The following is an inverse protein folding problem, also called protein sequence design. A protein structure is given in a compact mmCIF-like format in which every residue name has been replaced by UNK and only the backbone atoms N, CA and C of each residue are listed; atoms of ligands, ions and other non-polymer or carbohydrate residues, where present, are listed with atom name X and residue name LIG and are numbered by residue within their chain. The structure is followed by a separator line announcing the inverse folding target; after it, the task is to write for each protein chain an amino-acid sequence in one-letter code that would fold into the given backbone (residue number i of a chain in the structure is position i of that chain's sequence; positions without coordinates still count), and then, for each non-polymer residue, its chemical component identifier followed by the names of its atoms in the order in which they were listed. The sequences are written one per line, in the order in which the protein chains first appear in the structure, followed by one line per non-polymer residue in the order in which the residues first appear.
data_IF_846096205442
#
_entry.id   IF_846096205442
#
_cell.length_a   1.000
_cell.length_b   1.000
_cell.length_c   1.000
_cell.angle_alpha   90.00
_cell.angle_beta   90.00
_cell.angle_gamma   90.00
#
_symmetry.space_group_name_H-M   'P 1'
#
loop_
_entity.id
_entity.type
_entity.pdbx_description
1 polymer ?
#
# COMPACT_ATOMS: atom_id res chain seq x y z
N UNK A 1 -15.77 14.26 57.74
CA UNK A 1 -14.60 14.84 56.79
C UNK A 1 -14.42 13.69 55.79
N UNK A 2 -14.36 12.37 55.67
CA UNK A 2 -14.20 11.10 54.93
C UNK A 2 -14.89 11.08 54.00
N UNK A 3 -16.24 11.11 53.87
CA UNK A 3 -17.10 10.69 52.81
C UNK A 3 -17.03 12.10 51.89
N UNK A 4 -17.02 12.87 52.17
CA UNK A 4 -16.75 14.18 50.97
C UNK A 4 -15.72 14.36 50.64
N UNK A 5 -14.42 14.08 50.86
CA UNK A 5 -13.10 13.36 50.01
C UNK A 5 -13.45 12.14 49.17
N UNK A 6 -13.80 11.29 49.74
CA UNK A 6 -14.61 10.24 48.25
C UNK A 6 -15.12 10.22 47.62
N UNK A 7 -16.14 11.31 47.61
CA UNK A 7 -17.02 12.00 46.80
C UNK A 7 -16.28 12.25 45.78
N UNK A 8 -15.17 13.69 46.41
CA UNK A 8 -14.27 14.63 45.67
C UNK A 8 -13.39 13.40 44.89
N UNK A 9 -12.76 12.44 45.19
CA UNK A 9 -12.45 11.40 44.81
C UNK A 9 -12.89 10.51 43.53
N UNK A 10 -13.90 10.10 44.22
CA UNK A 10 -14.39 9.50 42.51
C UNK A 10 -15.08 10.52 41.19
N UNK A 11 -15.38 11.73 41.62
CA UNK A 11 -15.66 12.86 40.86
C UNK A 11 -14.43 12.73 40.00
N UNK A 12 -13.46 13.11 40.68
CA UNK A 12 -11.90 13.22 40.05
C UNK A 12 -11.97 12.22 38.78
N UNK A 13 -11.94 10.41 38.99
CA UNK A 13 -11.41 9.58 38.19
C UNK A 13 -12.16 9.27 37.11
N UNK A 14 -13.98 9.83 37.63
CA UNK A 14 -14.65 9.86 36.44
C UNK A 14 -14.40 10.63 35.04
N UNK A 15 -14.16 12.19 35.97
CA UNK A 15 -13.53 13.24 34.83
C UNK A 15 -12.47 12.85 33.89
N UNK A 16 -11.34 11.81 34.85
CA UNK A 16 -9.71 11.25 34.22
C UNK A 16 -10.43 10.37 32.92
N UNK A 17 -11.37 9.72 33.35
CA UNK A 17 -12.13 8.53 32.47
C UNK A 17 -12.49 8.78 31.25
N UNK A 18 -13.12 10.21 31.61
CA UNK A 18 -13.84 11.03 30.17
C UNK A 18 -13.05 11.36 29.11
N UNK A 19 -11.66 12.13 29.69
CA UNK A 19 -10.89 12.46 28.86
C UNK A 19 -9.90 11.68 28.25
N UNK A 20 -9.86 10.64 28.68
CA UNK A 20 -8.90 9.75 28.23
C UNK A 20 -9.84 8.85 26.77
N UNK A 21 -11.04 8.80 27.21
CA UNK A 21 -11.85 8.07 26.25
C UNK A 21 -12.16 8.90 24.72
N UNK A 22 -11.81 10.50 25.06
CA UNK A 22 -12.49 11.38 23.87
C UNK A 22 -11.24 11.40 22.92
N UNK A 23 -9.73 11.02 23.41
CA UNK A 23 -8.75 10.92 22.11
C UNK A 23 -8.56 9.60 21.52
N UNK A 24 -9.18 8.56 21.88
CA UNK A 24 -9.52 7.87 21.16
C UNK A 24 -10.40 7.78 19.39
N UNK A 25 -11.00 8.64 19.70
CA UNK A 25 -11.67 8.53 18.47
C UNK A 25 -11.27 9.56 16.79
N UNK A 26 -10.04 10.11 17.40
CA UNK A 26 -9.50 11.12 16.12
C UNK A 26 -8.95 10.62 15.20
N UNK A 27 -9.17 9.24 14.66
CA UNK A 27 -8.31 8.77 13.69
C UNK A 27 -9.29 9.48 12.42
N UNK A 28 -9.26 10.77 12.10
CA UNK A 28 -9.38 11.37 10.43
C UNK A 28 -8.98 10.32 9.70
N UNK A 29 -10.00 9.29 9.32
CA UNK A 29 -9.35 8.59 7.40
C UNK A 29 -9.61 9.51 6.76
N UNK A 30 -8.01 10.29 6.46
CA UNK A 30 -8.23 11.08 5.11
C UNK A 30 -8.39 10.11 4.55
N UNK A 31 -9.42 10.54 3.54
CA UNK A 31 -9.60 9.20 2.25
C UNK A 31 -8.70 9.28 1.73
N UNK A 32 -7.95 7.79 1.68
CA UNK A 32 -6.69 8.13 0.44
C UNK A 32 -7.34 8.59 -0.58
N UNK A 33 -7.22 9.88 -1.18
CA UNK A 33 -7.21 10.21 -2.86
C UNK A 33 -7.28 8.79 -3.58
N UNK A 34 -7.53 8.33 -4.33
CA UNK A 34 -7.26 7.54 -5.16
C UNK A 34 -6.38 7.58 -5.65
N UNK A 35 -5.10 7.50 -5.60
CA UNK A 35 -3.65 7.89 -6.11
C UNK A 35 -3.29 6.38 -5.58
N UNK A 36 -2.76 5.75 -6.57
CA UNK A 36 -2.16 4.59 -6.68
C UNK A 36 -0.92 4.45 -7.23
N UNK A 37 0.45 4.15 -6.73
CA UNK A 37 1.53 4.11 -6.88
C UNK A 37 1.88 3.28 -7.75
N UNK A 38 2.26 2.49 -9.17
CA UNK A 38 2.80 0.97 -9.61
C UNK A 38 4.11 1.55 -10.05
N UNK A 39 4.72 0.26 -9.67
CA UNK A 39 5.85 -0.23 -10.19
C UNK A 39 6.14 -1.13 -11.51
N UNK A 40 6.88 -0.16 -12.41
CA UNK A 40 7.19 -1.13 -13.91
C UNK A 40 8.55 -1.03 -14.50
N UNK A 41 8.78 -2.14 -15.13
CA UNK A 41 9.86 -2.02 -16.38
C UNK A 41 9.74 -1.12 -16.97
N UNK A 42 10.82 -0.37 -17.63
CA UNK A 42 10.31 0.74 -18.78
C UNK A 42 9.50 0.52 -20.05
N UNK A 43 9.77 -1.11 -20.33
CA UNK A 43 9.28 -1.17 -21.40
C UNK A 43 8.89 -2.58 -21.19
N UNK A 44 7.93 -3.49 -22.14
CA UNK A 44 6.66 -2.57 -22.22
C UNK A 44 5.77 -2.54 -21.02
N UNK A 45 6.30 -2.15 -19.97
CA UNK A 45 5.13 -2.74 -18.54
C UNK A 45 4.73 -0.94 -18.78
N UNK A 46 5.79 -0.21 -18.63
CA UNK A 46 4.92 1.76 -18.36
C UNK A 46 4.30 1.93 -19.46
N UNK A 47 4.26 1.26 -21.25
CA UNK A 47 4.17 1.57 -22.45
C UNK A 47 2.82 1.23 -21.97
N UNK A 48 2.06 -0.20 -21.53
CA UNK A 48 1.15 -0.74 -21.53
C UNK A 48 0.14 -0.03 -20.18
N UNK A 49 0.81 0.45 -19.48
CA UNK A 49 0.15 1.61 -17.90
C UNK A 49 -0.23 2.90 -18.64
N UNK A 50 0.63 3.46 -19.00
CA UNK A 50 0.53 4.78 -19.81
C UNK A 50 -0.88 4.78 -21.17
N UNK A 51 -1.25 3.67 -21.39
CA UNK A 51 -2.69 3.57 -22.11
C UNK A 51 -3.83 3.71 -21.49
N UNK A 52 -3.73 3.64 -20.18
CA UNK A 52 -4.90 3.41 -19.17
C UNK A 52 -5.13 4.44 -18.25
N UNK A 53 -3.93 5.46 -18.05
CA UNK A 53 -4.08 6.48 -16.98
C UNK A 53 -4.66 7.47 -17.50
N UNK A 54 -5.55 7.69 -18.61
CA UNK A 54 -6.17 8.89 -18.78
C UNK A 54 -7.54 8.30 -18.34
N UNK A 55 -8.08 7.33 -19.18
CA UNK A 55 -9.19 6.79 -18.70
C UNK A 55 -9.47 7.05 -17.04
N UNK A 56 -8.30 6.23 -16.30
CA UNK A 56 -7.87 5.67 -14.71
C UNK A 56 -8.54 7.30 -14.29
N UNK A 57 -7.95 8.46 -14.62
CA UNK A 57 -7.79 10.02 -14.22
C UNK A 57 -9.41 10.80 -14.80
N UNK A 58 -10.35 10.26 -15.27
CA UNK A 58 -11.28 10.54 -15.38
C UNK A 58 -12.50 9.17 -15.05
N UNK A 59 -12.16 8.51 -14.22
CA UNK A 59 -13.02 7.81 -13.43
C UNK A 59 -12.28 8.34 -11.76
N UNK A 60 -11.95 9.07 -11.38
CA UNK A 60 -10.74 9.51 -10.37
C UNK A 60 -10.30 9.02 -9.96
N UNK A 61 -9.31 8.03 -10.43
CA UNK A 61 -8.01 7.20 -10.14
C UNK A 61 -6.77 7.87 -10.84
N UNK A 62 -5.95 8.14 -9.87
CA UNK A 62 -5.00 8.93 -10.25
C UNK A 62 -3.79 7.93 -10.19
N UNK A 63 -2.86 7.61 -11.40
CA UNK A 63 -1.81 6.69 -11.42
C UNK A 63 -0.33 7.58 -11.46
N UNK A 64 0.66 7.20 -10.55
CA UNK A 64 2.13 7.50 -10.64
C UNK A 64 2.79 6.39 -11.09
N UNK A 65 3.42 6.37 -11.82
CA UNK A 65 3.91 5.42 -12.45
C UNK A 65 5.56 5.59 -12.19
N UNK A 66 5.99 4.71 -11.72
CA UNK A 66 7.87 4.77 -10.92
C UNK A 66 8.17 3.21 -11.73
N UNK A 67 9.63 3.83 -12.40
CA UNK A 67 10.14 3.08 -13.42
C UNK A 67 11.06 2.41 -12.68
N UNK A 68 11.65 1.12 -13.09
CA UNK A 68 12.66 0.26 -12.51
C UNK A 68 13.54 -0.16 -13.69
N UNK A 69 14.77 -0.14 -13.03
CA UNK A 69 15.59 -0.68 -13.93
C UNK A 69 16.50 -2.28 -13.93
N UNK A 70 16.22 -2.65 -12.62
CA UNK A 70 15.89 -3.91 -11.59
C UNK A 70 14.64 -4.54 -11.51
N UNK A 71 15.30 -5.64 -10.99
CA UNK A 71 14.03 -6.65 -10.52
C UNK A 71 13.68 -7.44 -9.26
N UNK A 72 14.37 -6.53 -8.21
CA UNK A 72 14.40 -7.00 -6.75
C UNK A 72 13.97 -6.14 -5.80
N UNK A 73 14.28 -4.27 -6.12
CA UNK A 73 13.61 -3.72 -5.75
C UNK A 73 11.91 -3.27 -5.82
N UNK A 74 11.66 -3.78 -6.92
CA UNK A 74 10.00 -3.52 -7.08
C UNK A 74 9.18 -4.51 -6.07
N UNK A 75 9.34 -5.40 -5.87
CA UNK A 75 9.32 -6.38 -4.47
C UNK A 75 9.41 -5.96 -3.69
N UNK A 76 10.49 -5.15 -2.77
CA UNK A 76 11.12 -4.86 -1.63
C UNK A 76 9.73 -3.85 -1.54
N UNK A 77 10.04 -2.41 -2.64
CA UNK A 77 9.34 -1.35 -2.86
C UNK A 77 7.68 -1.76 -2.46
N UNK A 78 7.42 -2.58 -2.70
CA UNK A 78 5.68 -3.09 -2.69
C UNK A 78 5.74 -3.34 -1.20
N UNK A 79 6.26 -4.41 -0.34
CA UNK A 79 6.54 -5.07 1.00
C UNK A 79 7.19 -3.96 1.98
N UNK A 80 7.64 -2.61 1.92
CA UNK A 80 7.63 -1.95 2.51
C UNK A 80 6.51 -0.68 2.22
N UNK A 81 5.62 -0.86 1.68
CA UNK A 81 4.43 -0.44 1.41
C UNK A 81 4.71 1.44 0.62
N UNK A 82 5.47 1.38 0.08
CA UNK A 82 6.37 2.96 -0.90
C UNK A 82 5.77 2.61 -2.56
N UNK A 83 5.07 1.60 -2.46
CA UNK A 83 4.34 1.28 -3.94
C UNK A 83 3.18 0.86 -3.49
N UNK A 84 1.63 1.18 -4.56
CA UNK A 84 0.65 0.26 -4.27
C UNK A 84 0.48 -0.72 -5.43
N UNK A 85 1.45 -1.38 -6.42
CA UNK A 85 1.47 -2.34 -6.87
C UNK A 85 2.73 -2.36 -7.94
N UNK A 86 3.01 -3.44 -8.59
CA UNK A 86 4.17 -3.55 -9.48
C UNK A 86 3.63 -4.76 -10.57
N UNK A 87 3.88 -3.86 -11.80
CA UNK A 87 4.09 -4.89 -12.99
C UNK A 87 5.21 -5.09 -13.61
N UNK A 88 5.98 -6.07 -13.62
CA UNK A 88 7.09 -6.32 -14.44
C UNK A 88 7.50 -7.70 -14.09
N UNK A 89 6.97 -8.79 -13.32
CA UNK A 89 7.38 -10.18 -13.49
C UNK A 89 6.49 -11.15 -13.91
N UNK A 90 6.43 -12.08 -13.66
CA UNK A 90 5.67 -13.50 -13.89
C UNK A 90 5.69 -14.74 -12.78
N UNK A 91 4.78 -14.60 -12.35
CA UNK A 91 4.30 -15.93 -11.30
C UNK A 91 5.16 -16.20 -10.43
N UNK A 92 6.07 -17.64 -11.15
CA UNK A 92 7.57 -18.21 -10.91
C UNK A 92 8.10 -17.33 -10.01
N UNK A 93 8.31 -16.10 -10.70
CA UNK A 93 9.62 -15.49 -10.04
C UNK A 93 8.87 -14.94 -8.79
N UNK A 94 7.51 -14.28 -8.55
CA UNK A 94 7.18 -13.83 -7.66
C UNK A 94 7.45 -14.80 -6.41
N UNK A 95 6.61 -16.39 -6.97
CA UNK A 95 6.78 -16.70 -5.62
C UNK A 95 7.65 -17.38 -5.06
N UNK A 96 9.16 -17.69 -5.84
CA UNK A 96 10.18 -17.69 -5.62
C UNK A 96 10.82 -16.63 -4.58
N UNK A 97 10.71 -15.70 -5.17
CA UNK A 97 10.91 -14.31 -4.13
C UNK A 97 10.69 -14.12 -2.87
N UNK A 98 8.95 -14.35 -3.21
CA UNK A 98 8.07 -14.74 -1.66
C UNK A 98 8.78 -16.01 -0.79
N UNK A 99 9.06 -17.02 -1.55
CA UNK A 99 9.55 -18.24 -0.24
C UNK A 99 10.98 -17.74 0.53
N UNK A 100 11.83 -17.06 -0.40
CA UNK A 100 13.65 -16.39 -0.25
C UNK A 100 13.26 -15.14 1.19
N UNK A 101 12.39 -14.36 0.79
CA UNK A 101 12.28 -13.51 1.80
C UNK A 101 11.11 -13.15 2.40
N UNK A 102 10.32 -14.31 2.90
CA UNK A 102 8.92 -14.15 3.64
C UNK A 102 8.22 -13.36 3.79
N UNK A 103 7.78 -12.74 2.35
CA UNK A 103 6.74 -11.74 2.20
C UNK A 103 5.15 -12.01 1.77
N UNK A 104 4.77 -11.46 2.67
CA UNK A 104 3.28 -11.11 1.97
C UNK A 104 2.80 -10.39 1.11
N UNK A 105 3.20 -10.90 -0.59
CA UNK A 105 2.91 -10.60 -1.92
C UNK A 105 2.10 -11.67 -2.36
N UNK A 106 1.15 -10.89 -2.97
CA UNK A 106 -0.16 -12.01 -4.07
C UNK A 106 -0.04 -11.61 -5.84
N UNK A 107 -0.49 -12.52 -6.49
CA UNK A 107 -0.66 -12.00 -7.43
C UNK A 107 -2.54 -11.18 -8.05
N UNK A 108 -2.67 -9.78 -8.30
CA UNK A 108 -3.50 -10.06 -8.60
C UNK A 108 -4.59 -10.40 -10.28
N UNK A 109 -3.39 -10.35 -10.95
CA UNK A 109 -3.64 -10.97 -12.33
C UNK A 109 -2.84 -11.03 -13.43
N UNK A 110 -2.88 -11.67 -14.18
CA UNK A 110 -1.81 -12.15 -15.45
C UNK A 110 -2.51 -10.73 -16.56
N UNK A 111 -1.25 -10.32 -17.41
CA UNK A 111 -1.82 -9.02 -17.73
C UNK A 111 -1.40 -9.80 -19.37
N UNK A 112 0.05 -9.58 -19.73
CA UNK A 112 0.63 -10.35 -20.69
C UNK A 112 1.91 -11.36 -20.38
N UNK A 113 2.36 -11.69 -22.07
CA UNK A 113 3.68 -12.78 -21.41
C UNK A 113 4.34 -12.17 -22.69
N UNK A 114 5.67 -12.20 -22.39
CA UNK A 114 6.62 -11.82 -23.41
C UNK A 114 7.40 -13.48 -23.75
N UNK A 115 7.31 -13.47 -24.53
CA UNK A 115 8.15 -15.08 -25.31
C UNK A 115 9.85 -15.08 -25.27
N UNK A 116 10.34 -15.81 -24.44
CA UNK A 116 11.99 -15.83 -24.54
C UNK A 116 12.84 -16.28 -25.85
N UNK A 117 13.14 -15.48 -26.11
CA UNK A 117 14.56 -15.61 -27.09
C UNK A 117 15.65 -15.85 -26.74
N UNK A 118 16.62 -16.84 -28.01
CA UNK A 118 17.98 -16.82 -27.82
C UNK A 118 18.08 -15.87 -29.18
N UNK A 119 19.52 -15.22 -29.23
CA UNK A 119 20.19 -14.18 -29.71
C UNK A 119 21.34 -14.61 -30.10
N UNK A 120 22.07 -14.58 -31.15
CA UNK A 120 23.98 -14.57 -31.16
C UNK A 120 24.11 -12.98 -31.82
#
# INVERSE_FOLDING_TARGET
MKRKNVLALTLVLLLIFTTVFASACGKKETAKDNDIIIGVSPSPHADIVKQVVDDLEKEGIKVTIKEYSEYVQPNLDLAEGEIDANFFQHTPYLEEFIAERDLDLSVLGGIHIEPMGIFS
#
